data_IF_421918499782
#
_entry.id   IF_421918499782
#
_cell.length_a   1.000
_cell.length_b   1.000
_cell.length_c   1.000
_cell.angle_alpha   90.00
_cell.angle_beta   90.00
_cell.angle_gamma   90.00
#
_symmetry.space_group_name_H-M   'P 1'
#
loop_
_entity.id
_entity.type
_entity.pdbx_description
1 polymer ?
#
# COMPACT_ATOMS: atom_id res chain seq x y z
N UNK A 1 9.59 4.99 3.24
CA UNK A 1 8.68 4.59 4.04
C UNK A 1 8.55 2.89 4.73
N UNK A 2 8.62 2.70 5.96
CA UNK A 2 8.08 1.11 6.43
C UNK A 2 6.67 0.74 5.71
N UNK A 3 7.04 -0.43 5.23
CA UNK A 3 5.67 -1.06 4.53
C UNK A 3 4.33 -0.91 5.32
N UNK A 4 4.39 -1.14 6.52
CA UNK A 4 3.42 -1.14 7.27
C UNK A 4 2.69 -0.02 7.38
N UNK A 5 2.75 1.13 7.09
CA UNK A 5 2.12 2.26 6.45
C UNK A 5 1.01 1.97 5.75
N UNK A 6 1.12 1.22 4.88
CA UNK A 6 0.32 0.98 3.60
C UNK A 6 -0.32 0.13 3.74
N UNK A 7 -0.19 -0.95 4.70
CA UNK A 7 -1.07 -1.89 4.99
C UNK A 7 -2.08 -1.52 6.27
N UNK A 8 -1.63 -0.40 6.94
CA UNK A 8 -2.79 0.29 8.13
C UNK A 8 -3.75 1.78 6.98
N UNK A 9 -2.50 1.75 5.96
CA UNK A 9 -3.81 2.89 5.38
C UNK A 9 -5.29 2.02 4.51
N UNK A 10 -4.35 0.76 4.36
CA UNK A 10 -5.30 0.23 3.14
C UNK A 10 -6.50 -0.90 4.71
N UNK A 11 -6.06 -0.95 5.25
CA UNK A 11 -7.06 -1.59 6.33
C UNK A 11 -8.13 -0.47 6.87
N UNK A 12 -7.62 0.60 7.26
CA UNK A 12 -8.49 1.90 7.83
C UNK A 12 -9.24 2.09 6.03
N UNK A 13 -8.91 2.16 5.16
CA UNK A 13 -10.04 1.96 4.55
C UNK A 13 -11.11 1.30 4.27
N UNK A 14 -10.84 0.29 4.18
CA UNK A 14 -11.43 -1.05 4.21
C UNK A 14 -12.90 -1.00 5.36
N UNK A 15 -12.39 -0.89 6.57
CA UNK A 15 -12.36 -0.55 7.56
C UNK A 15 -13.96 0.23 7.67
N UNK A 16 -13.42 1.88 7.35
CA UNK A 16 -14.10 2.82 7.45
C UNK A 16 -15.60 2.93 5.80
N UNK A 17 -14.74 2.26 4.46
CA UNK A 17 -16.31 1.60 3.72
C UNK A 17 -17.00 0.98 4.74
N UNK A 18 -16.81 -0.44 5.01
CA UNK A 18 -17.99 -0.87 5.92
C UNK A 18 -18.47 -0.24 6.63
N UNK A 19 -17.89 0.78 7.62
CA UNK A 19 -18.59 1.29 8.20
C UNK A 19 -19.88 2.43 7.78
N UNK A 20 -19.16 2.90 6.87
CA UNK A 20 -20.13 4.01 6.23
C UNK A 20 -21.28 3.16 5.32
N UNK A 21 -20.96 1.95 5.04
CA UNK A 21 -21.99 0.91 4.09
C UNK A 21 -23.27 0.44 4.76
N UNK A 22 -23.01 0.07 6.04
CA UNK A 22 -23.57 -0.76 7.16
C UNK A 22 -24.44 0.58 8.28
N UNK A 23 -23.39 0.94 8.72
CA UNK A 23 -23.80 2.23 9.70
C UNK A 23 -24.15 3.63 9.36
N UNK A 24 -24.20 3.66 8.35
CA UNK A 24 -24.28 5.59 8.16
C UNK A 24 -25.97 5.61 7.50
N UNK A 25 -26.11 6.87 8.04
CA UNK A 25 -27.62 7.66 7.25
C UNK A 25 -27.50 8.51 6.63
N UNK A 26 -26.40 8.23 5.66
CA UNK A 26 -26.45 9.11 4.85
C UNK A 26 -27.45 9.14 3.61
N UNK A 27 -27.74 10.09 3.41
CA UNK A 27 -28.16 9.71 1.74
C UNK A 27 -26.78 9.67 0.39
N UNK A 28 -27.20 8.26 0.64
CA UNK A 28 -26.30 7.79 -0.67
C UNK A 28 -25.32 7.02 -0.35
N UNK A 29 -25.20 6.65 1.30
CA UNK A 29 -24.27 5.99 2.02
C UNK A 29 -23.33 4.90 0.90
N UNK A 30 -24.57 4.06 0.13
CA UNK A 30 -23.97 3.18 -0.30
C UNK A 30 -22.73 3.51 -1.79
N UNK A 31 -22.85 4.44 -2.52
CA UNK A 31 -21.94 5.29 -3.28
C UNK A 31 -20.67 5.77 -2.91
N UNK A 32 -21.11 6.43 -1.60
CA UNK A 32 -19.92 7.41 -0.63
C UNK A 32 -19.20 5.97 0.16
N UNK A 33 -19.50 4.33 0.42
CA UNK A 33 -18.82 3.29 0.73
C UNK A 33 -18.35 2.86 -0.73
N UNK A 34 -18.28 2.49 -1.59
CA UNK A 34 -17.90 2.24 -2.47
C UNK A 34 -17.31 3.07 -3.31
N UNK A 35 -16.79 4.14 -2.83
CA UNK A 35 -15.99 5.02 -3.42
C UNK A 35 -14.75 4.94 -2.63
N UNK A 36 -14.94 5.15 -1.09
CA UNK A 36 -13.74 4.92 0.24
C UNK A 36 -13.44 3.74 -0.22
N UNK A 37 -14.10 2.28 -0.30
CA UNK A 37 -13.23 1.00 -1.06
C UNK A 37 -12.41 0.92 -1.89
N UNK A 38 -12.85 1.55 -3.22
CA UNK A 38 -12.14 1.74 -4.32
C UNK A 38 -11.11 2.44 -4.19
N UNK A 39 -10.83 3.11 -3.09
CA UNK A 39 -9.49 3.30 -2.56
C UNK A 39 -8.22 2.64 -1.88
N UNK A 40 -8.81 1.24 -1.61
CA UNK A 40 -8.11 0.27 -0.91
C UNK A 40 -6.93 0.00 -1.58
N UNK A 41 -7.59 -0.86 -3.34
CA UNK A 41 -6.64 -1.30 -4.05
C UNK A 41 -5.46 -0.56 -4.77
N UNK A 42 -6.04 0.90 -4.89
CA UNK A 42 -4.87 1.90 -5.39
C UNK A 42 -4.08 2.17 -3.93
N UNK A 43 -4.46 2.18 -2.99
CA UNK A 43 -3.37 2.27 -1.87
C UNK A 43 -2.49 1.19 -1.80
N UNK A 44 -3.09 0.23 -1.82
CA UNK A 44 -2.58 -0.70 -2.05
C UNK A 44 -1.40 -1.44 -3.00
N UNK A 45 -1.60 -0.77 -4.37
CA UNK A 45 -0.62 -0.49 -5.39
C UNK A 45 0.46 0.02 -5.23
N UNK A 46 0.20 1.37 -4.40
CA UNK A 46 1.52 2.20 -4.29
C UNK A 46 2.35 1.78 -3.31
N UNK A 47 1.69 1.33 -2.66
CA UNK A 47 2.57 0.62 -1.68
C UNK A 47 3.22 -1.17 -1.94
N UNK A 48 2.93 -1.70 -3.20
CA UNK A 48 3.46 -2.31 -3.27
C UNK A 48 4.25 -1.88 -4.05
N UNK A 49 4.35 -1.02 -5.20
CA UNK A 49 5.32 -0.42 -6.41
C UNK A 49 6.24 0.02 -5.39
N UNK A 50 6.43 0.43 -4.28
CA UNK A 50 6.83 1.27 -3.14
C UNK A 50 8.42 0.08 -2.54
N UNK A 51 7.43 -1.15 -2.93
CA UNK A 51 8.33 -2.15 -2.26
C UNK A 51 8.91 -2.69 -2.73
N UNK A 52 8.57 -2.85 -3.63
CA UNK A 52 9.63 -3.15 -4.85
C UNK A 52 10.57 -2.57 -5.60
N UNK A 53 10.11 -1.30 -5.18
CA UNK A 53 11.43 -0.34 -5.86
C UNK A 53 12.72 -0.37 -4.78
N UNK A 54 12.33 -0.47 -3.09
CA UNK A 54 13.10 -0.87 -2.22
C UNK A 54 13.74 -2.23 -2.46
N UNK A 55 13.28 -3.02 -2.54
CA UNK A 55 13.65 -4.32 -2.79
C UNK A 55 14.74 -4.21 -4.34
N UNK A 56 14.60 -3.60 -4.99
CA UNK A 56 15.03 -3.45 -6.59
C UNK A 56 16.74 -2.44 -5.77
N UNK A 57 16.24 -1.57 -5.33
CA UNK A 57 17.17 -0.85 -4.52
C UNK A 57 18.41 -1.48 -3.52
N UNK A 58 17.78 -2.70 -2.76
CA UNK A 58 19.01 -3.34 -2.03
C UNK A 58 19.56 -4.26 -2.75
N UNK A 59 18.42 -4.96 -3.90
CA UNK A 59 19.55 -5.75 -4.38
C UNK A 59 20.81 -5.44 -5.82
N UNK A 60 20.54 -4.03 -6.27
CA UNK A 60 21.66 -3.61 -6.76
C UNK A 60 22.68 -3.10 -5.59
N UNK A 61 22.32 -2.74 -4.40
CA UNK A 61 23.71 -2.58 -3.66
C UNK A 61 24.38 -3.50 -3.10
N UNK A 62 23.88 -5.03 -3.34
CA UNK A 62 24.34 -6.04 -2.87
C UNK A 62 24.88 -6.59 -4.04
N UNK A 63 24.60 -6.15 -5.02
CA UNK A 63 24.85 -6.69 -6.53
C UNK A 63 26.78 -5.78 -6.56
N UNK A 64 26.62 -4.45 -5.91
CA UNK A 64 27.78 -3.80 -6.37
C UNK A 64 28.75 -4.43 -5.37
N UNK A 65 28.36 -4.70 -3.82
CA UNK A 65 29.41 -5.23 -3.02
C UNK A 65 29.82 -6.67 -3.07
N UNK A 66 29.03 -7.20 -3.94
CA UNK A 66 29.75 -8.66 -4.37
C UNK A 66 31.06 -8.13 -5.70
N UNK A 67 30.50 -7.52 -6.44
CA UNK A 67 31.44 -7.33 -7.01
C UNK A 67 32.89 -6.70 -6.64
N UNK A 68 32.94 -5.94 -6.03
CA UNK A 68 33.83 -4.68 -5.15
C UNK A 68 34.73 -6.15 -4.16
N UNK A 69 33.80 -7.55 -4.00
CA UNK A 69 34.44 -8.36 -3.04
C UNK A 69 35.36 -8.91 -4.08
N UNK A 70 34.83 -9.39 -5.37
CA UNK A 70 35.53 -9.96 -6.06
C UNK A 70 36.74 -9.47 -7.24
N UNK A 71 36.75 -8.29 -7.17
CA UNK A 71 37.98 -7.24 -7.88
C UNK A 71 38.88 -6.96 -6.86
N UNK A 72 38.96 -7.24 -5.31
CA UNK A 72 40.05 -7.43 -4.52
C UNK A 72 40.71 -8.95 -4.04
#
# INVERSE_FOLDING_TARGET
MKPIYYFLGVGISIVLSIYIFVFSTLPNREHVGIFIGLWAPTIMGVGIYNELANIYEELQRQRRAIKEELEN
#
